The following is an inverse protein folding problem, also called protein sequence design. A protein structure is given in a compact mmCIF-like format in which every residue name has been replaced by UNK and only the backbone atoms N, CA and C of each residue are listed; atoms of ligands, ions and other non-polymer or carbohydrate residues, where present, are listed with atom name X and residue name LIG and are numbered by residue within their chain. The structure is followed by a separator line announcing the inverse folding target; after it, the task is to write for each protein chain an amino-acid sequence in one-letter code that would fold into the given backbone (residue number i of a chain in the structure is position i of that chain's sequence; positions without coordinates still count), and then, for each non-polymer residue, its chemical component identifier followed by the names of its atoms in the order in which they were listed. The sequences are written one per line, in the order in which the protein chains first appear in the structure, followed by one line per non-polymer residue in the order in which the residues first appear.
data_IF_828660507948
#
_entry.id   IF_828660507948
#
_cell.length_a   1.000
_cell.length_b   1.000
_cell.length_c   1.000
_cell.angle_alpha   90.00
_cell.angle_beta   90.00
_cell.angle_gamma   90.00
#
_symmetry.space_group_name_H-M   'P 1'
#
loop_
_entity.id
_entity.type
_entity.pdbx_description
1 polymer ?
#
# COMPACT_ATOMS: atom_id res chain seq x y z
N UNK A 1 -16.04 18.43 -5.72
CA UNK A 1 -14.74 18.68 -6.67
C UNK A 1 -13.75 17.60 -5.80
N UNK A 2 -13.33 16.95 -7.56
CA UNK A 2 -11.99 16.14 -7.07
C UNK A 2 -10.40 16.99 -6.40
N UNK A 3 -9.67 16.64 -5.20
CA UNK A 3 -8.88 17.61 -4.65
C UNK A 3 -7.80 17.11 -5.98
N UNK A 4 -7.67 17.48 -7.27
CA UNK A 4 -6.32 17.78 -7.96
C UNK A 4 -5.05 17.75 -6.98
N UNK A 5 -5.15 18.99 -6.47
CA UNK A 5 -4.22 19.21 -5.42
C UNK A 5 -3.68 17.89 -5.06
N UNK A 6 -3.94 16.50 -4.69
CA UNK A 6 -3.52 15.24 -3.80
C UNK A 6 -3.19 14.83 -5.20
N UNK A 7 -2.96 15.34 -6.22
CA UNK A 7 -2.45 14.42 -7.40
C UNK A 7 -1.18 15.29 -8.00
N UNK A 8 -0.97 16.04 -7.33
CA UNK A 8 0.50 17.27 -7.72
C UNK A 8 1.40 16.04 -7.57
N UNK A 9 1.79 15.58 -7.31
CA UNK A 9 3.14 14.48 -7.27
C UNK A 9 2.89 13.02 -7.22
N UNK A 10 3.52 12.41 -7.62
CA UNK A 10 3.61 10.80 -7.60
C UNK A 10 3.44 10.77 -5.96
N UNK A 11 4.54 10.93 -5.07
CA UNK A 11 4.16 10.63 -4.01
C UNK A 11 3.43 11.19 -2.77
N UNK A 12 2.55 12.15 -3.60
CA UNK A 12 1.29 12.39 -3.59
C UNK A 12 -0.16 11.25 -3.40
N UNK A 13 0.33 10.90 -4.78
CA UNK A 13 -0.70 10.23 -5.39
C UNK A 13 -0.37 8.75 -4.76
N UNK A 14 0.72 8.29 -4.47
CA UNK A 14 1.32 7.02 -4.02
C UNK A 14 0.61 6.81 -2.45
N UNK A 15 0.65 7.86 -1.52
CA UNK A 15 -0.02 8.03 -0.26
C UNK A 15 -1.00 8.34 -0.44
N UNK A 16 -2.08 8.86 -1.20
CA UNK A 16 -4.06 8.64 -1.09
C UNK A 16 -3.67 7.37 -1.50
N UNK A 17 -3.27 6.45 -2.52
CA UNK A 17 -3.41 5.01 -2.91
C UNK A 17 -3.41 4.21 -1.58
N UNK A 18 -2.29 4.60 -1.04
CA UNK A 18 -2.19 3.51 0.36
C UNK A 18 -2.93 4.38 1.41
N UNK A 19 -3.74 5.08 1.61
CA UNK A 19 -4.94 5.55 2.65
C UNK A 19 -6.16 4.87 2.03
N UNK A 20 -6.56 5.00 0.81
CA UNK A 20 -7.46 4.91 0.14
C UNK A 20 -7.68 2.83 -0.06
N UNK A 21 -6.57 2.02 0.00
CA UNK A 21 -6.46 0.44 -0.14
C UNK A 21 -6.66 0.17 0.61
N UNK A 22 -5.77 0.41 1.97
CA UNK A 22 -5.42 -0.02 3.26
C UNK A 22 -6.69 1.26 4.58
N UNK A 23 -7.77 1.47 3.60
CA UNK A 23 -8.59 2.26 5.54
C UNK A 23 -9.37 1.15 5.96
N UNK A 24 -9.50 -0.13 5.54
CA UNK A 24 -10.24 -0.85 6.47
C UNK A 24 -8.76 -1.99 7.01
N UNK A 25 -7.77 -1.76 7.21
CA UNK A 25 -6.78 -2.34 7.36
C UNK A 25 -6.03 -3.12 6.31
N UNK A 26 -4.44 -3.36 6.55
CA UNK A 26 -3.53 -4.06 5.83
C UNK A 26 -3.65 -5.36 5.91
N UNK A 27 -4.02 -5.92 4.91
CA UNK A 27 -3.88 -6.85 4.62
C UNK A 27 -3.65 -7.77 3.37
N UNK A 28 -3.20 -8.96 3.52
CA UNK A 28 -2.45 -9.31 1.75
C UNK A 28 -3.61 -9.95 1.11
N UNK A 29 -3.77 -9.61 0.16
CA UNK A 29 -4.56 -9.58 -0.97
C UNK A 29 -4.58 -10.90 -1.66
N UNK A 30 -3.30 -11.46 -1.16
CA UNK A 30 -3.29 -13.06 -1.83
C UNK A 30 -4.22 -14.27 -1.03
N UNK A 31 -4.03 -14.06 0.26
CA UNK A 31 -4.41 -15.09 1.67
C UNK A 31 -5.02 -14.42 2.32
N UNK A 32 -5.15 -13.21 2.74
CA UNK A 32 -6.28 -12.19 3.38
C UNK A 32 -5.62 -12.04 4.42
N UNK A 33 -4.49 -12.44 5.06
CA UNK A 33 -3.98 -12.66 6.38
C UNK A 33 -3.46 -11.14 6.98
N UNK A 34 -3.45 -10.77 8.11
CA UNK A 34 -2.72 -9.67 8.70
C UNK A 34 -1.91 -9.44 8.98
N UNK A 35 -1.01 -10.81 8.99
CA UNK A 35 0.38 -10.68 9.18
C UNK A 35 1.32 -10.66 8.30
N UNK A 36 1.24 -9.47 8.16
CA UNK A 36 1.95 -8.14 7.48
C UNK A 36 2.91 -7.25 7.64
N UNK A 37 4.14 -7.07 7.05
CA UNK A 37 5.38 -6.24 7.59
C UNK A 37 5.64 -5.27 6.55
N UNK A 38 6.28 -4.08 6.68
CA UNK A 38 6.75 -3.59 5.94
C UNK A 38 7.99 -4.14 5.52
N UNK A 39 8.51 -3.84 4.68
CA UNK A 39 9.95 -4.84 3.62
C UNK A 39 10.14 -3.80 2.45
N UNK A 40 11.04 -2.69 2.88
CA UNK A 40 11.67 -1.58 2.33
C UNK A 40 10.54 -1.11 0.95
N UNK A 41 10.39 0.04 0.41
CA UNK A 41 9.67 0.96 -0.48
C UNK A 41 10.80 0.57 -1.77
N UNK A 42 10.05 0.90 -2.62
CA UNK A 42 10.49 0.87 -4.08
C UNK A 42 9.87 2.34 -4.97
N UNK A 43 10.58 3.33 -5.13
CA UNK A 43 10.24 4.54 -5.22
C UNK A 43 8.97 5.24 -4.40
N UNK A 44 7.90 5.59 -4.75
CA UNK A 44 7.15 6.12 -3.67
C UNK A 44 6.16 4.58 -2.93
N UNK A 45 6.42 3.86 -3.17
CA UNK A 45 5.18 2.60 -3.15
C UNK A 45 5.79 2.05 -1.69
N UNK A 46 5.33 1.44 -0.94
CA UNK A 46 5.74 0.87 0.40
C UNK A 46 5.60 -0.70 0.10
N UNK A 47 6.78 -1.18 0.01
CA UNK A 47 6.28 -2.92 -0.17
C UNK A 47 6.14 -3.46 1.07
N UNK A 48 5.32 -4.44 1.07
CA UNK A 48 5.04 -5.66 2.32
C UNK A 48 5.25 -6.60 1.82
N UNK A 49 5.22 -7.53 3.34
CA UNK A 49 5.38 -8.86 3.05
C UNK A 49 4.30 -9.79 4.01
N UNK A 50 3.74 -10.55 3.29
CA UNK A 50 2.82 -11.33 4.31
C UNK A 50 3.67 -12.31 5.08
N UNK A 51 3.59 -12.76 5.92
CA UNK A 51 4.24 -13.49 6.52
C UNK A 51 3.57 -14.91 6.92
N UNK A 52 2.70 -15.15 6.03
CA UNK A 52 1.87 -16.70 6.52
C UNK A 52 2.11 -17.15 5.11
N UNK A 53 1.91 -16.77 3.91
CA UNK A 53 2.28 -16.52 2.32
C UNK A 53 3.34 -16.67 2.16
N UNK A 54 4.35 -15.77 2.57
CA UNK A 54 5.76 -15.42 2.09
C UNK A 54 5.65 -14.32 0.91
N UNK A 55 4.41 -13.94 0.28
CA UNK A 55 4.10 -13.04 -0.64
C UNK A 55 4.57 -11.51 -0.36
N UNK A 56 5.15 -11.04 -1.14
CA UNK A 56 5.33 -9.48 -1.36
C UNK A 56 4.40 -8.99 -2.03
N UNK A 57 4.12 -7.92 -1.75
CA UNK A 57 2.88 -6.99 -2.54
C UNK A 57 3.29 -5.25 -1.65
N UNK A 58 2.44 -4.14 -2.66
CA UNK A 58 2.71 -3.02 -2.76
C UNK A 58 1.69 -2.52 -2.51
N UNK A 59 1.30 -0.57 -2.44
CA UNK A 59 0.24 0.04 -2.82
C UNK A 59 -0.49 0.07 -3.99
N UNK A 60 0.42 -0.83 -5.12
CA UNK A 60 0.03 -0.96 -6.33
C UNK A 60 -0.78 -2.04 -6.72
#
# INVERSE_FOLDING_TARGET
MFPFELLSSEASAANLLQQVRWREGLQCPRCRSESVIKHGSYREYQRYRCKDCDRTFNDK
#
